data_IF_895217325494
#
_entry.id   IF_895217325494
#
_cell.length_a   1.000
_cell.length_b   1.000
_cell.length_c   1.000
_cell.angle_alpha   90.00
_cell.angle_beta   90.00
_cell.angle_gamma   90.00
#
_symmetry.space_group_name_H-M   'P 1'
#
loop_
_entity.id
_entity.type
_entity.pdbx_description
1 polymer ?
#
# COMPACT_ATOMS: atom_id res chain seq x y z
N UNK A 1 16.00 7.66 6.69
CA UNK A 1 15.95 6.70 7.42
C UNK A 1 15.67 4.91 6.92
N UNK A 2 16.65 4.10 6.86
CA UNK A 2 16.23 2.78 6.55
C UNK A 2 14.79 2.47 6.68
N UNK A 3 14.32 2.59 8.51
CA UNK A 3 13.29 2.15 8.16
C UNK A 3 11.85 2.82 7.45
N UNK A 4 11.97 4.59 7.38
CA UNK A 4 11.47 5.28 7.19
C UNK A 4 11.12 5.32 5.17
N UNK A 5 12.25 4.62 4.91
CA UNK A 5 12.66 4.40 3.36
C UNK A 5 11.94 3.01 2.95
N UNK A 6 12.08 2.34 3.96
CA UNK A 6 11.38 1.10 3.51
C UNK A 6 9.59 0.87 3.85
N UNK A 7 9.49 1.79 4.62
CA UNK A 7 8.07 1.87 5.01
C UNK A 7 7.63 2.96 3.81
N UNK A 8 8.05 3.94 3.45
CA UNK A 8 7.16 4.50 1.93
C UNK A 8 7.44 3.25 0.74
N UNK A 9 8.46 3.18 0.68
CA UNK A 9 8.12 1.98 -0.49
C UNK A 9 7.15 0.68 -0.36
N UNK A 10 7.32 0.41 1.21
CA UNK A 10 5.67 -0.62 1.12
C UNK A 10 4.25 0.28 0.79
N UNK A 11 4.44 1.50 0.97
CA UNK A 11 3.19 2.32 0.66
C UNK A 11 3.11 2.18 -0.85
N UNK A 12 4.09 2.94 -1.53
CA UNK A 12 4.11 2.79 -3.14
C UNK A 12 3.66 1.40 -3.69
N UNK A 13 4.70 0.26 -3.43
CA UNK A 13 4.05 -0.94 -3.69
C UNK A 13 2.84 -1.49 -3.79
N UNK A 14 2.18 -0.61 -2.10
CA UNK A 14 0.90 -1.54 -2.15
C UNK A 14 0.01 -0.52 -3.11
N UNK A 15 0.41 0.36 -2.93
CA UNK A 15 -0.59 1.38 -3.90
C UNK A 15 -0.73 0.63 -5.24
N UNK A 16 0.39 0.34 -6.47
CA UNK A 16 0.56 0.24 -7.62
C UNK A 16 -0.51 -1.05 -7.45
N UNK A 17 -0.78 -1.93 -6.25
CA UNK A 17 -0.80 -3.22 -6.15
C UNK A 17 -2.15 -3.28 -5.03
N UNK A 18 -3.35 -2.14 -5.37
CA UNK A 18 -4.50 -2.03 -5.03
C UNK A 18 -4.44 -2.71 -3.23
N UNK A 19 -3.55 -2.52 -2.49
CA UNK A 19 -3.78 -3.03 -1.09
C UNK A 19 -3.02 -4.18 -0.93
N UNK A 20 -2.75 -4.69 -1.79
CA UNK A 20 -1.74 -6.27 -1.53
C UNK A 20 -0.21 -6.37 -2.20
N UNK A 21 0.36 -6.82 -1.31
CA UNK A 21 1.54 -7.65 -1.23
C UNK A 21 1.95 -8.67 -1.62
N UNK A 22 1.10 -9.61 -1.09
CA UNK A 22 0.88 -10.77 -1.61
C UNK A 22 -0.38 -10.91 -2.79
N UNK A 23 0.54 -11.56 -3.91
CA UNK A 23 -1.15 -11.47 -5.23
C UNK A 23 -2.37 -12.17 -4.72
N UNK A 24 -3.19 -11.69 -4.73
CA UNK A 24 -4.60 -12.02 -4.72
C UNK A 24 -4.86 -13.20 -5.81
N UNK A 25 -6.24 -14.15 -5.75
CA UNK A 25 -6.55 -15.25 -6.14
C UNK A 25 -6.71 -14.34 -7.61
N UNK A 26 -7.75 -13.68 -7.96
CA UNK A 26 -8.38 -12.20 -8.80
C UNK A 26 -7.45 -10.84 -9.28
N UNK A 27 -6.89 -10.99 -10.20
CA UNK A 27 -5.37 -10.08 -10.68
C UNK A 27 -5.41 -10.11 -12.02
N UNK A 28 -5.10 -8.68 -12.04
CA UNK A 28 -4.07 -8.93 -13.72
C UNK A 28 -2.74 -9.01 -13.31
N UNK A 29 -2.00 -9.97 -14.21
CA UNK A 29 -0.49 -9.86 -14.21
C UNK A 29 0.15 -8.63 -15.08
N UNK A 30 1.11 -8.35 -14.82
CA UNK A 30 1.96 -7.06 -15.16
C UNK A 30 3.26 -7.80 -15.68
N UNK A 31 3.64 -8.75 -14.84
CA UNK A 31 4.96 -9.61 -15.21
C UNK A 31 6.17 -9.04 -13.97
N UNK A 32 6.09 -7.71 -13.41
CA UNK A 32 6.78 -7.16 -12.67
C UNK A 32 6.02 -6.63 -11.10
N UNK A 33 4.43 -6.77 -11.61
CA UNK A 33 3.32 -6.17 -10.91
C UNK A 33 2.15 -6.90 -10.98
N UNK A 34 1.16 -6.34 -10.17
CA UNK A 34 -0.06 -7.20 -10.52
C UNK A 34 -1.03 -6.05 -9.90
N UNK A 35 -2.31 -5.92 -10.71
CA UNK A 35 -3.55 -5.10 -10.10
C UNK A 35 -4.92 -5.69 -9.82
N UNK A 36 -5.28 -6.06 -9.09
CA UNK A 36 -6.17 -6.67 -8.38
C UNK A 36 -7.33 -6.21 -9.01
N UNK A 37 -8.70 -7.37 -9.03
CA UNK A 37 -9.67 -6.96 -9.02
C UNK A 37 -10.29 -6.75 -8.03
N UNK A 38 -11.41 -5.30 -7.67
CA UNK A 38 -11.78 -5.19 -6.43
C UNK A 38 -13.15 -5.54 -6.85
N UNK A 39 -13.72 -5.50 -8.39
CA UNK A 39 -15.48 -6.21 -8.55
C UNK A 39 -15.01 -6.57 -9.51
N UNK A 40 -15.35 -8.04 -9.41
CA UNK A 40 -15.10 -8.85 -10.63
C UNK A 40 -16.61 -9.83 -11.34
N UNK A 41 -17.18 -9.45 -12.08
CA UNK A 41 -18.79 -9.48 -12.95
C UNK A 41 -19.76 -10.19 -11.84
N UNK A 42 -19.97 -9.49 -10.66
CA UNK A 42 -20.48 -9.64 -9.49
C UNK A 42 -19.60 -9.94 -8.37
N UNK A 43 -18.92 -10.20 -7.99
CA UNK A 43 -17.89 -10.65 -7.28
C UNK A 43 -16.96 -9.58 -6.50
N UNK A 44 -17.46 -9.45 -5.17
CA UNK A 44 -16.86 -7.62 -4.10
C UNK A 44 -15.74 -8.71 -3.72
N UNK A 45 -14.35 -8.28 -4.41
CA UNK A 45 -13.10 -9.04 -3.76
C UNK A 45 -12.51 -7.66 -3.60
N UNK A 46 -12.47 -6.35 -3.00
CA UNK A 46 -11.74 -5.44 -2.27
C UNK A 46 -11.33 -5.70 -1.15
N UNK A 47 -9.63 -5.82 -0.44
CA UNK A 47 -9.53 -6.06 0.35
C UNK A 47 -9.80 -4.87 1.69
N UNK A 48 -10.44 -5.54 2.68
CA UNK A 48 -10.65 -4.65 4.12
C UNK A 48 -9.70 -4.07 4.71
N UNK A 49 -9.48 -2.97 5.01
CA UNK A 49 -8.46 -2.14 5.58
C UNK A 49 -7.88 -2.30 6.76
N UNK A 50 -8.49 -3.07 7.60
CA UNK A 50 -7.34 -4.48 8.22
C UNK A 50 -6.32 -5.62 7.49
N UNK A 51 -6.80 -5.72 6.40
CA UNK A 51 -6.11 -6.63 5.32
C UNK A 51 -4.71 -5.68 4.81
N UNK A 52 -5.39 -5.05 3.92
CA UNK A 52 -4.07 -3.44 3.70
C UNK A 52 -2.93 -3.68 4.58
N UNK A 53 -3.34 -3.08 6.27
CA UNK A 53 -2.68 -2.87 7.30
C UNK A 53 -2.07 -4.18 7.29
N UNK A 54 -2.42 -5.36 7.53
CA UNK A 54 -1.43 -6.51 7.69
C UNK A 54 0.37 -6.59 6.19
N UNK A 55 -0.84 -6.15 5.20
CA UNK A 55 -0.29 -5.98 3.80
C UNK A 55 1.04 -5.00 3.49
N UNK A 56 1.05 -4.17 4.19
CA UNK A 56 2.05 -3.08 4.46
C UNK A 56 3.24 -3.54 5.74
N UNK A 57 2.72 -3.86 6.53
CA UNK A 57 3.39 -4.82 7.70
C UNK A 57 4.35 -5.87 7.33
N UNK A 58 3.92 -6.73 6.81
CA UNK A 58 4.74 -7.95 5.84
C UNK A 58 5.68 -7.66 4.82
N UNK A 59 5.12 -6.26 3.85
CA UNK A 59 6.39 -5.72 3.32
C UNK A 59 7.26 -4.70 3.76
N UNK A 60 7.41 -4.65 5.34
CA UNK A 60 8.01 -4.06 5.84
C UNK A 60 9.09 -5.18 6.53
N UNK A 61 8.50 -6.19 6.91
CA UNK A 61 9.11 -7.45 7.49
C UNK A 61 9.83 -8.34 6.58
N UNK A 62 9.79 -8.70 5.25
CA UNK A 62 10.33 -8.81 4.03
C UNK A 62 11.36 -8.20 3.61
N UNK A 63 11.08 -6.56 3.67
CA UNK A 63 12.24 -6.05 3.42
C UNK A 63 13.37 -4.89 4.27
N UNK A 64 13.34 -5.23 5.41
CA UNK A 64 13.88 -4.15 6.47
C UNK A 64 15.31 -4.73 6.12
N UNK A 65 15.38 -6.16 5.99
CA UNK A 65 17.00 -6.72 6.04
C UNK A 65 17.77 -5.89 4.94
N UNK A 66 17.22 -5.78 3.89
CA UNK A 66 18.02 -4.96 2.42
C UNK A 66 18.75 -4.32 2.83
N UNK A 67 17.65 -2.90 3.37
CA UNK A 67 18.24 -1.81 4.11
C UNK A 67 19.39 -1.75 4.93
N UNK A 68 19.11 -3.05 5.90
CA UNK A 68 19.84 -2.84 7.49
C UNK A 68 21.55 -3.34 6.62
N UNK A 69 21.07 -4.30 5.64
CA UNK A 69 22.64 -4.80 4.98
C UNK A 69 23.04 -3.98 4.45
N UNK A 70 22.90 -2.27 3.52
CA UNK A 70 23.21 -1.57 3.38
C UNK A 70 24.40 -0.85 4.49
N UNK A 71 23.88 -0.52 5.86
CA UNK A 71 24.22 0.38 6.77
C UNK A 71 25.54 -0.83 7.41
N UNK A 72 26.12 -1.68 7.35
CA UNK A 72 26.71 -2.52 7.18
C UNK A 72 28.33 -1.69 6.29
N UNK A 73 29.17 -1.10 7.54
CA UNK A 73 30.55 -0.46 7.15
C UNK A 73 31.53 -1.75 7.41
N UNK A 74 32.70 -1.39 6.54
CA UNK A 74 33.87 -2.70 6.98
C UNK A 74 34.49 -2.83 8.50
N UNK A 75 34.03 -1.62 8.91
CA UNK A 75 34.68 -1.81 10.79
C UNK A 75 33.28 -2.72 12.14
N UNK A 76 32.44 -2.82 11.33
CA UNK A 76 31.33 -3.43 12.23
C UNK A 76 29.99 -4.32 11.26
N UNK A 77 29.55 -4.94 11.87
CA UNK A 77 28.66 -6.01 11.78
C UNK A 77 27.19 -5.65 12.13
N UNK A 78 26.03 -4.94 11.35
CA UNK A 78 25.02 -5.07 12.01
C UNK A 78 24.38 -6.23 11.51
N UNK A 79 23.47 -6.88 12.44
CA UNK A 79 22.20 -7.65 12.56
C UNK A 79 21.48 -7.83 13.51
N UNK A 80 19.66 -8.16 12.69
CA UNK A 80 18.68 -8.03 13.89
C UNK A 80 18.31 -9.19 13.28
N UNK A 81 17.20 -9.78 14.49
CA UNK A 81 16.62 -10.60 14.69
C UNK A 81 15.22 -10.80 14.24
N UNK A 82 14.17 -11.64 13.94
CA UNK A 82 12.98 -11.41 13.29
C UNK A 82 11.95 -10.04 13.54
N UNK A 83 11.64 -9.43 12.77
CA UNK A 83 11.23 -7.92 12.47
C UNK A 83 9.65 -8.53 13.00
N UNK A 84 8.86 -7.77 13.98
CA UNK A 84 7.57 -7.96 13.77
C UNK A 84 7.17 -6.92 14.14
N UNK A 85 6.59 -6.31 12.78
CA UNK A 85 5.87 -4.70 12.56
C UNK A 85 4.52 -4.80 12.37
N UNK A 86 3.60 -3.76 12.92
CA UNK A 86 2.10 -3.28 12.13
C UNK A 86 2.05 -2.16 11.62
N UNK A 87 0.83 -2.40 10.65
CA UNK A 87 0.91 -0.81 10.19
C UNK A 87 -0.89 -0.45 10.65
N UNK A 88 -1.03 0.49 10.27
CA UNK A 88 -2.38 1.38 11.32
C UNK A 88 -2.64 2.38 10.32
N UNK A 89 -3.48 2.65 8.98
CA UNK A 89 -4.18 3.43 8.28
C UNK A 89 -4.97 4.49 8.97
N UNK A 90 -4.41 5.91 9.32
CA UNK A 90 -4.86 6.94 10.02
C UNK A 90 -5.53 7.81 8.64
N UNK A 91 -6.09 9.32 9.42
CA UNK A 91 -6.00 10.34 8.66
C UNK A 91 -5.39 10.92 8.15
N UNK A 92 -4.57 11.24 6.75
CA UNK A 92 -3.85 11.48 6.32
C UNK A 92 -2.31 10.93 6.72
N UNK A 93 -2.37 10.23 7.35
CA UNK A 93 -0.69 9.41 7.56
C UNK A 93 -1.06 7.65 7.66
N UNK A 94 0.18 6.93 7.93
CA UNK A 94 0.27 5.53 8.31
C UNK A 94 1.08 5.55 9.06
N UNK A 95 0.49 5.06 10.18
CA UNK A 95 1.70 4.68 11.22
C UNK A 95 2.24 3.20 11.29
N UNK A 96 3.82 2.99 11.23
CA UNK A 96 3.95 1.87 11.44
C UNK A 96 5.01 1.73 12.93
N UNK A 97 4.98 0.75 13.57
CA UNK A 97 4.73 0.38 14.82
C UNK A 97 6.29 -1.03 14.05
N UNK A 98 7.08 -0.87 14.77
CA UNK A 98 8.58 -2.29 15.05
C UNK A 98 8.50 -2.66 15.99
N UNK A 99 8.91 -4.22 16.56
CA UNK A 99 9.83 -4.69 17.69
C UNK A 99 11.06 -5.56 16.91
N UNK A 100 11.80 -4.74 16.94
CA UNK A 100 13.39 -5.81 16.46
C UNK A 100 14.37 -5.75 17.61
N UNK A 101 15.42 -6.71 17.64
CA UNK A 101 16.48 -6.79 18.57
C UNK A 101 17.24 -6.79 17.18
N UNK A 102 18.25 -5.81 17.94
CA UNK A 102 19.77 -5.18 16.84
C UNK A 102 21.02 -5.89 17.39
N UNK A 103 21.88 -6.20 16.83
CA UNK A 103 23.06 -7.10 17.31
C UNK A 103 24.16 -6.13 16.64
N UNK A 104 25.33 -5.37 17.14
CA UNK A 104 25.95 -4.36 16.44
C UNK A 104 27.62 -5.79 16.97
N UNK A 105 28.22 -6.01 15.73
CA UNK A 105 29.71 -6.45 16.28
C UNK A 105 30.63 -5.98 15.72
N UNK A 106 31.82 -5.57 16.42
CA UNK A 106 32.94 -5.03 15.91
C UNK A 106 34.16 -5.29 16.63
N UNK A 107 35.15 -6.31 15.73
CA UNK A 107 36.02 -7.82 16.49
C UNK A 107 35.69 -8.23 17.08
N UNK A 108 36.17 -7.87 18.68
CA UNK A 108 36.02 -8.96 19.62
C UNK A 108 34.57 -8.46 20.72
N UNK A 109 34.18 -7.19 20.21
CA UNK A 109 32.90 -6.24 20.88
C UNK A 109 31.47 -6.92 20.45
N UNK A 110 30.66 -7.06 20.68
CA UNK A 110 29.26 -7.14 20.70
C UNK A 110 28.15 -6.09 21.40
N UNK A 111 27.54 -5.33 20.75
CA UNK A 111 26.33 -4.63 21.46
C UNK A 111 25.19 -5.55 21.15
N UNK A 112 23.76 -5.43 21.86
CA UNK A 112 22.62 -5.55 21.73
C UNK A 112 21.94 -4.38 21.94
N UNK A 113 20.32 -4.00 21.36
CA UNK A 113 19.78 -3.14 21.64
C UNK A 113 18.15 -3.61 20.97
N UNK A 114 17.37 -3.58 21.81
CA UNK A 114 15.63 -3.29 21.35
C UNK A 114 14.89 -2.62 21.06
N UNK A 115 14.51 -2.12 19.96
CA UNK A 115 13.31 -1.44 19.79
C UNK A 115 12.17 -1.85 19.90
N UNK A 116 11.52 -1.46 21.03
CA UNK A 116 9.85 -1.72 21.10
C UNK A 116 9.07 -1.00 20.94
N UNK A 117 8.15 -1.26 19.99
CA UNK A 117 6.74 -0.62 19.95
C UNK A 117 7.54 0.95 19.34
N UNK A 118 8.44 0.79 18.26
CA UNK A 118 9.16 1.85 17.81
C UNK A 118 8.16 2.64 16.82
N UNK A 119 7.48 4.05 16.81
CA UNK A 119 6.75 4.29 15.61
C UNK A 119 7.49 5.18 14.46
N UNK A 120 6.49 4.81 13.58
CA UNK A 120 7.66 5.64 12.11
C UNK A 120 6.10 6.22 11.41
N UNK A 121 5.86 7.49 11.37
CA UNK A 121 4.62 8.13 10.73
C UNK A 121 4.81 8.46 9.53
N UNK A 122 4.17 8.32 8.29
CA UNK A 122 4.40 8.57 7.09
C UNK A 122 2.73 8.97 6.63
N UNK A 123 3.37 10.38 5.77
CA UNK A 123 2.01 11.24 5.47
C UNK A 123 1.76 10.49 4.21
N UNK A 124 0.73 10.01 4.23
CA UNK A 124 -0.48 9.64 2.82
C UNK A 124 -1.84 9.51 2.88
N UNK A 125 -2.21 10.00 1.81
CA UNK A 125 -3.80 9.73 1.45
C UNK A 125 -4.62 8.38 1.49
N UNK A 126 -3.85 7.77 2.12
CA UNK A 126 -4.39 6.10 1.47
C UNK A 126 -6.02 6.17 2.32
N UNK A 127 -6.33 6.90 3.35
CA UNK A 127 -7.05 6.56 4.28
C UNK A 127 -8.45 7.43 3.30
N UNK A 128 -8.58 8.60 2.60
CA UNK A 128 -8.72 9.05 1.76
C UNK A 128 -9.20 8.17 0.39
N UNK A 129 -8.37 7.89 0.33
CA UNK A 129 -7.89 6.97 -1.54
C UNK A 129 -9.29 6.00 -1.08
N UNK A 130 -8.94 5.43 -0.04
CA UNK A 130 -9.68 3.99 0.36
C UNK A 130 -11.39 4.52 0.55
N UNK A 131 -11.85 5.55 0.87
CA UNK A 131 -12.90 6.14 1.10
C UNK A 131 -13.43 5.79 -0.69
N UNK A 132 -13.02 6.69 -1.53
CA UNK A 132 -13.33 6.66 -2.84
C UNK A 132 -13.25 6.04 -3.52
N UNK A 133 -12.46 4.44 -3.48
CA UNK A 133 -12.01 3.52 -3.81
C UNK A 133 -12.92 2.47 -2.87
N UNK A 134 -13.82 2.22 -1.89
CA UNK A 134 -14.99 2.20 -1.43
C UNK A 134 -16.52 2.08 -2.26
N UNK A 135 -16.39 3.45 -2.25
CA UNK A 135 -18.00 4.40 -2.63
C UNK A 135 -17.56 3.93 -4.03
N UNK A 136 -16.57 3.56 -5.29
CA UNK A 136 -16.69 3.49 -6.31
C UNK A 136 -16.88 1.46 -6.44
N UNK A 137 -16.42 0.98 -5.58
CA UNK A 137 -16.74 -0.41 -5.68
C UNK A 137 -17.95 -0.68 -5.18
N UNK A 138 -18.49 -0.04 -4.35
CA UNK A 138 -19.75 -0.75 -3.55
C UNK A 138 -20.95 0.17 -3.83
N UNK A 139 -20.96 1.02 -5.07
CA UNK A 139 -21.94 1.82 -6.19
C UNK A 139 -22.46 0.81 -6.87
N UNK A 140 -21.62 -0.36 -7.36
CA UNK A 140 -22.23 -1.41 -8.31
C UNK A 140 -23.06 -2.60 -6.98
N UNK A 141 -23.03 -2.55 -5.82
CA UNK A 141 -24.20 -3.24 -4.98
C UNK A 141 -25.25 -2.53 -5.10
N UNK A 142 -25.72 -1.35 -5.92
CA UNK A 142 -26.89 -0.71 -5.99
C UNK A 142 -27.10 -0.75 -7.15
N UNK A 143 -26.48 -0.52 -8.62
CA UNK A 143 -26.41 -0.87 -9.45
C UNK A 143 -25.11 -0.91 -10.85
N UNK A 144 -25.31 -2.65 -10.72
CA UNK A 144 -24.12 -2.82 -11.46
C UNK A 144 -23.15 -2.61 -12.62
N UNK A 145 -24.47 -1.61 -13.78
CA UNK A 145 -24.20 -0.90 -14.90
C UNK A 145 -23.64 0.52 -14.54
N UNK A 146 -23.96 1.35 -13.29
CA UNK A 146 -23.76 2.71 -13.30
C UNK A 146 -22.95 3.26 -12.33
N UNK A 147 -22.15 4.02 -12.52
CA UNK A 147 -20.86 4.74 -11.48
C UNK A 147 -21.85 6.46 -11.60
N UNK A 148 -21.88 7.10 -10.54
CA UNK A 148 -22.05 8.02 -10.18
C UNK A 148 -20.57 9.17 -10.79
N UNK A 149 -20.37 9.05 -11.86
CA UNK A 149 -19.08 10.04 -12.31
C UNK A 149 -19.02 11.31 -11.83
N UNK A 150 -19.95 11.96 -11.80
CA UNK A 150 -19.94 13.56 -10.75
C UNK A 150 -19.64 13.51 -9.23
N UNK A 151 -20.54 12.32 -8.82
CA UNK A 151 -20.26 11.78 -7.49
C UNK A 151 -18.90 11.63 -6.72
N UNK A 152 -18.29 10.98 -7.88
CA UNK A 152 -16.88 10.48 -7.49
C UNK A 152 -16.05 11.39 -7.93
N UNK A 153 -15.81 12.57 -8.81
CA UNK A 153 -15.39 14.15 -9.02
C UNK A 153 -15.44 14.59 -7.74
N UNK A 154 -16.93 15.09 -7.27
CA UNK A 154 -16.78 15.50 -6.33
C UNK A 154 -16.09 15.07 -4.86
N UNK A 155 -16.52 13.86 -4.26
CA UNK A 155 -15.36 12.82 -3.64
C UNK A 155 -13.94 13.37 -3.86
N UNK A 156 -13.46 13.45 -5.08
CA UNK A 156 -11.95 13.11 -4.86
C UNK A 156 -11.85 15.18 -4.63
N UNK A 157 -12.65 15.78 -5.84
CA UNK A 157 -12.33 17.17 -5.12
C UNK A 157 -11.85 17.61 -3.95
N UNK A 158 -13.29 16.91 -2.66
CA UNK A 158 -13.02 17.50 -1.43
C UNK A 158 -11.89 16.89 -0.39
N UNK A 159 -11.07 16.05 -1.31
CA UNK A 159 -10.25 15.13 -0.80
C UNK A 159 -8.55 15.63 -1.21
N UNK A 160 -8.89 16.42 -2.01
CA UNK A 160 -7.46 16.92 -3.03
C UNK A 160 -7.33 15.58 -3.57
N UNK A 161 -7.79 14.74 -4.26
CA UNK A 161 -7.06 13.73 -4.85
C UNK A 161 -7.37 13.91 -6.34
N UNK A 162 -7.12 12.77 -7.23
CA UNK A 162 -7.39 12.51 -9.25
C UNK A 162 -7.91 11.07 -8.88
N UNK A 163 -8.68 11.04 -9.63
CA UNK A 163 -9.21 10.09 -10.05
C UNK A 163 -9.17 9.64 -11.43
N UNK A 164 -8.48 8.91 -11.87
CA UNK A 164 -9.28 8.09 -13.67
C UNK A 164 -9.79 6.79 -13.81
N UNK A 165 -10.33 7.10 -14.44
CA UNK A 165 -11.37 5.62 -14.80
C UNK A 165 -11.13 5.24 -16.32
N UNK A 166 -10.30 4.40 -16.73
CA UNK A 166 -9.84 3.98 -17.83
C UNK A 166 -10.57 2.69 -18.40
N UNK A 167 -10.10 2.33 -19.85
CA UNK A 167 -10.68 1.69 -20.60
C UNK A 167 -9.26 0.65 -20.20
N UNK A 168 -9.89 -0.98 -20.05
CA UNK A 168 -8.41 -1.76 -20.11
C UNK A 168 -9.20 -2.74 -20.20
N UNK A 169 -8.37 -3.60 -20.84
CA UNK A 169 -8.10 -5.25 -21.42
C UNK A 169 -9.37 -5.43 -21.74
N UNK A 170 -10.16 -5.30 -22.78
CA UNK A 170 -11.42 -5.38 -23.16
C UNK A 170 -12.56 -4.32 -22.74
N UNK A 171 -13.92 -3.78 -23.55
CA UNK A 171 -14.51 -2.99 -23.42
C UNK A 171 -15.13 -2.77 -21.53
N UNK A 172 -15.38 -4.11 -21.87
CA UNK A 172 -15.99 -4.28 -19.93
C UNK A 172 -14.68 -4.29 -18.42
N UNK A 173 -13.32 -4.08 -19.10
CA UNK A 173 -12.87 -3.76 -17.55
C UNK A 173 -12.57 -2.04 -17.54
N UNK A 174 -13.06 -1.97 -16.66
CA UNK A 174 -12.13 -0.43 -15.89
C UNK A 174 -10.59 -0.69 -15.05
N UNK A 175 -9.69 0.38 -15.25
CA UNK A 175 -8.33 0.40 -14.45
C UNK A 175 -8.93 1.53 -13.94
N UNK A 176 -9.31 1.97 -12.39
CA UNK A 176 -9.50 2.87 -11.92
C UNK A 176 -8.15 3.13 -11.03
N UNK A 177 -7.72 4.34 -11.69
CA UNK A 177 -6.38 5.20 -10.60
C UNK A 177 -6.69 6.26 -9.71
N UNK A 178 -6.43 6.40 -8.44
CA UNK A 178 -6.57 6.86 -7.29
C UNK A 178 -5.17 7.90 -6.98
N UNK A 179 -4.94 9.25 -7.13
CA UNK A 179 -3.54 9.77 -6.51
C UNK A 179 -3.58 10.88 -5.94
N UNK A 180 -2.96 11.15 -5.25
CA UNK A 180 -2.63 12.60 -4.72
C UNK A 180 -2.40 13.38 -5.35
N UNK A 181 -2.90 14.78 -5.00
CA UNK A 181 -2.55 15.86 -5.92
C UNK A 181 -0.98 16.25 -6.43
N UNK A 182 -0.84 16.37 -8.04
CA UNK A 182 0.65 16.43 -8.37
C UNK A 182 1.41 17.53 -7.61
N UNK A 183 1.03 18.65 -6.67
CA UNK A 183 1.92 19.52 -6.23
C UNK A 183 3.05 19.08 -5.58
N UNK A 184 3.13 17.72 -5.26
CA UNK A 184 4.40 17.35 -5.11
C UNK A 184 5.01 16.37 -6.18
N UNK A 185 6.26 16.16 -5.99
CA UNK A 185 7.34 15.39 -6.78
C UNK A 185 7.15 14.33 -7.59
N UNK A 186 6.01 13.27 -6.38
CA UNK A 186 6.13 12.36 -6.61
C UNK A 186 4.86 11.91 -5.59
N UNK A 187 3.53 11.60 -6.39
CA UNK A 187 2.26 11.46 -5.69
C UNK A 187 1.92 9.78 -5.34
N UNK A 188 1.48 10.03 -4.50
CA UNK A 188 0.91 8.48 -4.23
C UNK A 188 -0.05 8.18 -4.81
N UNK A 189 0.33 6.74 -5.51
CA UNK A 189 -0.61 6.35 -6.26
C UNK A 189 -1.21 4.76 -6.31
N UNK A 190 -2.60 4.80 -6.43
CA UNK A 190 -3.40 2.98 -5.80
C UNK A 190 -4.32 2.96 -7.19
N UNK A 191 -4.02 1.85 -7.51
CA UNK A 191 -4.46 1.48 -8.90
C UNK A 191 -5.20 -0.05 -8.05
N UNK A 192 -6.75 -0.42 -8.88
CA UNK A 192 -7.56 -2.04 -8.92
C UNK A 192 -8.21 -1.51 -10.51
N UNK A 193 -8.72 -2.61 -10.75
CA UNK A 193 -9.72 -3.21 -12.18
C UNK A 193 -10.69 -3.88 -11.56
N UNK A 194 -11.86 -2.73 -11.75
CA UNK A 194 -13.55 -3.11 -12.15
C UNK A 194 -13.93 -3.58 -13.34
N UNK A 195 -13.98 -4.90 -12.72
CA UNK A 195 -15.03 -6.00 -14.62
C UNK A 195 -16.59 -6.44 -14.53
N UNK A 196 -17.20 -5.43 -16.09
CA UNK A 196 -18.45 -5.45 -15.64
C UNK A 196 -18.97 -6.92 -15.99
N UNK A 197 -20.17 -7.37 -15.87
CA UNK A 197 -21.13 -8.41 -16.96
C UNK A 197 -20.77 -7.74 -18.34
N UNK A 198 -20.81 -8.78 -19.02
CA UNK A 198 -21.21 -9.08 -21.02
C UNK A 198 -22.47 -8.32 -21.10
#
# INVERSE_FOLDING_TARGET
SCLEDTSRASLDVIGIQGGYYDKPSKHFDLGWAFIPYYYDQGDFLKPETPTIEKELAKYLNNNLDFCIQELSYNDFQLSHDTTNSKAKIQENSVKFTIDSTFSIKKDTLSSEFTLSNHPIEIESALSEILEVADYITDSHREDPDLICISCVADMAETRNLYVDMLDFDEETTTLVVISENYTYSEPYIFEFLNRYPA
#
